data_IF_539906188150
#
_entry.id   IF_539906188150
#
_cell.length_a   1.000
_cell.length_b   1.000
_cell.length_c   1.000
_cell.angle_alpha   90.00
_cell.angle_beta   90.00
_cell.angle_gamma   90.00
#
_symmetry.space_group_name_H-M   'P 1'
#
loop_
_entity.id
_entity.type
_entity.pdbx_description
1 polymer ?
#
# COMPACT_ATOMS: atom_id res chain seq x y z
N UNK A 1 10.60 -32.55 -24.04
CA UNK A 1 9.91 -32.36 -23.27
C UNK A 1 10.16 -31.13 -22.29
N UNK A 2 9.11 -30.46 -22.74
CA UNK A 2 9.28 -29.00 -22.05
C UNK A 2 8.43 -28.96 -20.52
N UNK A 3 9.25 -29.15 -19.06
CA UNK A 3 9.14 -29.20 -18.01
C UNK A 3 7.85 -28.06 -17.82
N UNK A 4 6.45 -28.36 -17.36
CA UNK A 4 5.90 -27.48 -17.14
C UNK A 4 5.46 -27.32 -15.36
N UNK A 5 6.51 -27.31 -14.61
CA UNK A 5 6.58 -27.51 -13.18
C UNK A 5 6.54 -26.33 -12.31
N UNK A 6 5.90 -24.69 -12.86
CA UNK A 6 5.86 -23.71 -12.62
C UNK A 6 4.47 -22.85 -12.60
N UNK A 7 3.79 -23.28 -13.31
CA UNK A 7 2.52 -22.44 -13.31
C UNK A 7 1.92 -22.74 -11.98
N UNK A 8 1.77 -20.87 -11.51
CA UNK A 8 0.63 -20.91 -10.73
C UNK A 8 -0.68 -21.78 -10.53
N UNK A 9 -1.55 -22.68 -10.04
CA UNK A 9 -2.85 -23.08 -11.46
C UNK A 9 -3.83 -22.30 -10.37
N UNK A 10 -3.55 -20.94 -9.66
CA UNK A 10 -4.40 -20.32 -9.37
C UNK A 10 -4.98 -19.25 -10.81
N UNK A 11 -6.36 -19.95 -10.78
CA UNK A 11 -7.28 -19.07 -12.26
C UNK A 11 -7.92 -18.01 -11.69
N UNK A 12 -7.43 -17.40 -10.77
CA UNK A 12 -7.26 -16.17 -10.23
C UNK A 12 -6.36 -15.15 -10.00
N UNK A 13 -5.94 -14.12 -10.14
CA UNK A 13 -4.80 -13.18 -10.21
C UNK A 13 -5.27 -12.38 -9.06
N UNK A 14 -5.30 -12.72 -7.92
CA UNK A 14 -5.66 -11.67 -6.60
C UNK A 14 -5.01 -10.20 -6.80
N UNK A 15 -3.95 -10.26 -7.29
CA UNK A 15 -3.12 -8.71 -7.71
C UNK A 15 -3.78 -7.92 -8.36
N UNK A 16 -4.43 -8.68 -9.97
CA UNK A 16 -5.09 -7.97 -10.61
C UNK A 16 -6.51 -7.47 -10.21
N UNK A 17 -7.22 -7.84 -8.85
CA UNK A 17 -8.65 -8.10 -8.80
C UNK A 17 -9.03 -6.69 -7.51
N UNK A 18 -7.62 -6.29 -6.81
CA UNK A 18 -7.39 -5.95 -6.08
C UNK A 18 -6.92 -4.67 -6.29
N UNK A 19 -7.77 -3.30 -5.85
CA UNK A 19 -7.60 -1.74 -6.22
C UNK A 19 -7.05 -1.07 -5.69
N UNK A 20 -5.53 -0.45 -6.29
CA UNK A 20 -5.05 0.36 -5.18
C UNK A 20 -6.02 1.69 -4.69
N UNK A 21 -6.77 2.01 -5.48
CA UNK A 21 -7.71 3.16 -5.38
C UNK A 21 -8.64 3.46 -4.11
N UNK A 22 -9.28 1.43 -3.83
CA UNK A 22 -9.85 1.08 -2.45
C UNK A 22 -8.90 1.40 -1.63
N UNK A 23 -7.23 0.53 -1.67
CA UNK A 23 -6.44 0.22 -0.70
C UNK A 23 -6.34 1.87 -0.13
N UNK A 24 -6.29 2.99 -0.60
CA UNK A 24 -5.51 4.20 -0.25
C UNK A 24 -6.79 4.91 0.52
N UNK A 25 -7.85 4.40 -0.45
CA UNK A 25 -9.25 5.09 0.48
C UNK A 25 -9.50 4.64 2.20
N UNK A 26 -9.29 2.78 1.77
CA UNK A 26 -9.47 2.30 3.12
C UNK A 26 -8.00 2.56 4.22
N UNK A 27 -7.53 2.53 3.96
CA UNK A 27 -6.06 3.60 4.76
C UNK A 27 -6.17 5.03 5.10
N UNK A 28 -6.93 5.40 4.78
CA UNK A 28 -7.32 6.85 4.89
C UNK A 28 -8.48 7.14 6.01
N UNK A 29 -9.17 5.89 5.47
CA UNK A 29 -10.56 6.01 6.45
C UNK A 29 -9.84 5.23 7.82
N UNK A 30 -9.35 4.48 7.80
CA UNK A 30 -8.95 4.07 8.46
C UNK A 30 -7.84 4.61 9.85
N UNK A 31 -7.05 5.34 9.16
CA UNK A 31 -6.24 6.71 9.91
C UNK A 31 -7.03 7.75 10.12
N UNK A 32 -7.81 8.04 9.40
CA UNK A 32 -8.27 9.57 9.82
C UNK A 32 -9.77 9.35 9.83
N UNK A 33 -10.36 8.95 10.95
CA UNK A 33 -11.97 8.36 10.83
C UNK A 33 -12.90 9.51 11.07
N UNK A 34 -12.10 10.56 11.95
CA UNK A 34 -12.66 11.95 11.76
C UNK A 34 -12.11 13.06 11.59
N UNK A 35 -11.54 13.01 9.92
CA UNK A 35 -10.87 13.77 9.30
C UNK A 35 -9.30 14.30 9.09
N UNK A 36 -8.93 14.41 8.65
CA UNK A 36 -7.24 14.19 8.09
C UNK A 36 -6.66 15.55 9.05
N UNK A 37 -5.60 14.57 9.90
CA UNK A 37 -4.83 15.54 10.62
C UNK A 37 -3.01 14.94 10.32
N UNK A 38 -2.88 16.44 10.17
CA UNK A 38 -1.20 16.33 10.08
C UNK A 38 -0.49 15.72 11.18
N UNK A 39 0.09 14.62 10.33
CA UNK A 39 1.43 13.69 10.74
C UNK A 39 2.62 14.07 11.89
N UNK A 40 2.92 15.03 11.58
CA UNK A 40 3.81 15.99 12.38
C UNK A 40 3.68 16.80 13.73
N UNK A 41 2.34 17.32 13.41
CA UNK A 41 1.39 18.15 14.58
C UNK A 41 0.28 18.06 14.79
N UNK A 42 -0.55 17.07 14.41
CA UNK A 42 -2.01 16.92 14.30
C UNK A 42 -2.99 18.15 14.51
N UNK A 43 -2.46 18.88 13.57
CA UNK A 43 -3.37 20.25 13.48
C UNK A 43 -4.53 20.09 12.01
N UNK A 44 -5.55 20.13 12.49
CA UNK A 44 -6.61 20.14 10.94
C UNK A 44 -6.35 21.34 10.10
N UNK A 45 -5.29 22.05 10.30
CA UNK A 45 -5.10 23.04 9.12
C UNK A 45 -4.31 22.37 7.89
N UNK A 46 -5.16 21.65 7.10
CA UNK A 46 -4.47 20.25 6.12
C UNK A 46 -5.12 20.61 4.62
N UNK A 47 -4.41 21.20 4.05
CA UNK A 47 -5.08 21.16 2.55
C UNK A 47 -4.34 19.71 1.54
N UNK A 48 -5.43 19.86 0.65
CA UNK A 48 -4.76 18.74 -0.31
C UNK A 48 -3.87 19.42 -1.21
N UNK A 49 -2.89 18.92 -1.59
CA UNK A 49 -1.32 19.25 -2.46
C UNK A 49 -1.07 18.16 -3.60
N UNK A 50 -2.24 17.87 -4.62
CA UNK A 50 -2.02 16.89 -5.50
C UNK A 50 -1.93 15.45 -4.94
N UNK A 51 -0.79 14.63 -6.25
CA UNK A 51 -1.21 13.30 -5.68
C UNK A 51 0.48 12.68 -6.02
N UNK A 52 1.27 11.39 -5.85
CA UNK A 52 2.46 10.78 -5.70
C UNK A 52 2.05 10.84 -7.45
N UNK A 53 3.67 11.12 -7.76
CA UNK A 53 4.09 10.92 -9.29
C UNK A 53 4.22 9.36 -9.80
N UNK A 54 3.78 8.48 -8.86
CA UNK A 54 4.28 6.96 -9.73
C UNK A 54 2.64 6.44 -9.02
N UNK A 55 2.12 6.75 -7.74
CA UNK A 55 1.03 6.02 -7.26
C UNK A 55 -0.02 7.40 -7.24
N UNK A 56 -0.68 7.54 -8.34
CA UNK A 56 -1.38 8.32 -8.50
C UNK A 56 -2.68 8.28 -7.35
N UNK A 57 -2.98 7.20 -6.90
CA UNK A 57 -4.18 7.15 -5.78
C UNK A 57 -3.41 7.44 -4.36
N UNK A 58 -2.41 7.98 -3.98
CA UNK A 58 -1.70 8.52 -2.89
C UNK A 58 -1.77 9.74 -2.65
N UNK A 59 -2.88 10.47 -2.39
CA UNK A 59 -2.56 11.82 -1.86
C UNK A 59 -1.60 12.57 -1.08
N UNK A 60 -0.98 13.64 -1.77
CA UNK A 60 -0.32 14.54 -0.37
C UNK A 60 -0.89 15.71 0.11
N UNK A 61 -0.38 15.86 0.97
CA UNK A 61 -0.78 16.62 1.66
C UNK A 61 0.45 18.33 2.56
N UNK A 62 -0.14 19.18 2.72
CA UNK A 62 0.62 20.27 3.25
C UNK A 62 -0.04 20.52 4.76
N UNK A 63 0.46 21.08 5.51
CA UNK A 63 -0.29 21.34 6.58
C UNK A 63 -0.41 23.12 7.21
N UNK A 64 -1.01 24.05 6.75
CA UNK A 64 -0.83 25.25 6.73
C UNK A 64 0.20 25.38 8.56
N UNK A 65 0.30 24.41 9.51
CA UNK A 65 0.29 24.92 10.58
C UNK A 65 1.62 25.02 11.04
N UNK A 66 2.31 23.64 10.48
CA UNK A 66 3.49 23.66 10.68
C UNK A 66 4.66 23.89 9.50
N UNK A 67 4.01 23.74 8.39
CA UNK A 67 4.56 23.80 6.74
C UNK A 67 5.08 22.79 6.48
N UNK A 68 4.91 21.77 7.30
CA UNK A 68 5.57 20.40 6.19
C UNK A 68 4.60 19.69 5.50
N UNK A 69 5.27 18.96 4.50
CA UNK A 69 4.26 17.98 3.80
C UNK A 69 3.82 16.47 4.62
N UNK A 70 3.12 15.55 3.99
CA UNK A 70 2.62 14.87 4.77
C UNK A 70 1.57 13.87 3.52
N UNK A 71 1.69 12.45 3.53
CA UNK A 71 0.91 11.71 2.22
C UNK A 71 -0.21 10.72 3.44
N UNK A 72 -0.77 10.02 2.71
CA UNK A 72 -1.84 9.03 3.29
C UNK A 72 -0.66 8.04 4.17
N UNK A 73 0.50 7.89 3.61
CA UNK A 73 1.67 6.56 3.81
C UNK A 73 2.53 6.91 5.21
N UNK A 74 2.75 8.67 4.94
CA UNK A 74 3.64 9.01 5.96
C UNK A 74 3.66 8.64 7.36
N UNK A 75 4.93 8.12 8.00
CA UNK A 75 4.98 7.37 9.57
C UNK A 75 3.77 5.81 9.86
N UNK A 76 3.67 5.27 8.26
CA UNK A 76 3.34 3.96 8.43
C UNK A 76 4.40 2.96 7.52
N UNK A 77 4.03 1.58 8.10
CA UNK A 77 4.99 0.29 7.83
C UNK A 77 5.07 0.75 6.22
N UNK A 78 4.29 1.33 5.54
CA UNK A 78 4.16 1.34 4.11
C UNK A 78 5.15 2.67 3.62
N UNK A 79 5.21 3.60 4.14
CA UNK A 79 6.22 4.77 4.06
C UNK A 79 7.59 4.67 3.27
N UNK A 80 8.45 3.34 3.34
CA UNK A 80 9.34 3.65 2.49
C UNK A 80 9.15 2.66 1.37
N UNK A 81 8.32 1.91 0.84
CA UNK A 81 7.84 0.88 0.18
C UNK A 81 7.66 1.57 -1.08
N UNK A 82 8.19 1.07 -2.11
CA UNK A 82 7.89 2.13 -4.00
C UNK A 82 6.90 1.02 -4.37
N UNK A 83 6.71 0.11 -4.24
CA UNK A 83 5.41 -1.05 -4.89
C UNK A 83 4.17 -0.77 -4.60
N UNK A 84 3.30 -0.84 -5.31
CA UNK A 84 1.82 -0.75 -5.20
C UNK A 84 1.55 -0.44 -3.70
N UNK A 85 0.50 -0.47 -2.98
CA UNK A 85 -0.01 -0.21 -1.73
C UNK A 85 -0.81 -2.06 -1.48
N UNK A 86 -1.56 -2.10 -2.69
CA UNK A 86 -2.23 -3.19 -2.62
C UNK A 86 -1.50 -4.68 -2.51
N UNK A 87 -0.59 -4.49 -3.27
CA UNK A 87 0.43 -5.55 -2.98
C UNK A 87 1.43 -5.62 -1.51
N UNK A 88 1.53 -4.80 -0.76
CA UNK A 88 2.18 -4.88 0.70
C UNK A 88 0.75 -5.32 1.24
N UNK A 89 -0.43 -4.75 1.19
CA UNK A 89 -1.73 -5.29 2.05
C UNK A 89 -2.06 -6.44 1.72
N UNK A 90 -1.82 -7.03 0.54
CA UNK A 90 -1.58 -8.52 0.04
C UNK A 90 -0.64 -9.63 0.80
N UNK A 91 0.66 -9.22 1.13
CA UNK A 91 2.00 -9.35 1.28
C UNK A 91 1.82 -9.68 3.00
N UNK A 92 0.99 -8.41 3.57
CA UNK A 92 0.94 -8.70 5.19
C UNK A 92 -0.68 -9.53 5.26
N UNK A 93 -1.57 -9.37 4.50
CA UNK A 93 -2.64 -10.38 5.06
C UNK A 93 -2.16 -11.76 4.79
N UNK A 94 -1.38 -12.44 3.65
CA UNK A 94 -0.52 -13.60 3.80
C UNK A 94 0.45 -13.62 4.76
N UNK A 95 1.18 -13.23 5.41
CA UNK A 95 1.89 -13.16 6.34
C UNK A 95 1.04 -13.65 7.42
N UNK A 96 -0.30 -12.96 7.83
CA UNK A 96 -1.11 -12.74 8.72
C UNK A 96 -1.76 -14.73 8.78
N UNK A 97 -1.80 -14.70 7.43
CA UNK A 97 -2.48 -16.50 7.62
C UNK A 97 -1.43 -17.35 7.30
N UNK A 98 -0.23 -17.63 7.88
CA UNK A 98 1.38 -17.54 7.83
C UNK A 98 1.68 -18.65 6.84
N UNK A 99 1.59 -18.09 5.51
CA UNK A 99 2.33 -18.53 4.72
C UNK A 99 4.02 -18.08 4.41
N UNK A 100 4.55 -19.44 3.90
CA UNK A 100 5.99 -19.02 3.75
C UNK A 100 6.48 -17.89 3.13
N UNK A 101 7.10 -16.73 2.94
CA UNK A 101 7.89 -16.09 1.99
C UNK A 101 7.93 -16.33 0.57
N UNK A 102 8.47 -17.84 0.26
CA UNK A 102 8.73 -18.80 -0.93
C UNK A 102 6.74 -18.72 -1.26
N UNK A 103 6.20 -18.94 -0.15
CA UNK A 103 4.55 -19.02 -1.48
C UNK A 103 4.01 -17.81 -1.27
N UNK A 104 4.28 -16.69 -0.78
CA UNK A 104 3.60 -15.35 -0.72
C UNK A 104 4.40 -14.49 -2.41
N UNK A 105 5.49 -14.98 -2.26
CA UNK A 105 6.83 -14.20 -3.47
C UNK A 105 5.78 -15.01 -5.25
N UNK A 106 5.61 -16.68 -4.90
CA UNK A 106 4.82 -17.12 -5.87
C UNK A 106 3.13 -16.47 -6.41
N UNK A 107 2.51 -16.49 -5.22
CA UNK A 107 1.16 -15.91 -5.44
C UNK A 107 0.72 -14.04 -5.30
N UNK A 108 2.12 -13.55 -5.21
CA UNK A 108 1.88 -12.36 -5.62
C UNK A 108 2.87 -11.91 -7.31
N UNK A 109 3.44 -13.07 -7.22
CA UNK A 109 4.89 -12.48 -8.53
C UNK A 109 5.85 -11.37 -8.11
N UNK A 110 6.05 -11.92 -7.12
CA UNK A 110 7.50 -10.78 -6.44
C UNK A 110 8.66 -11.65 -6.37
N UNK A 111 9.84 -11.01 -6.36
CA UNK A 111 11.15 -12.11 -5.81
C UNK A 111 11.32 -12.58 -4.54
N UNK A 112 11.72 -13.73 -4.07
CA UNK A 112 11.44 -13.73 -3.16
C UNK A 112 12.71 -12.95 -1.90
N UNK A 113 13.25 -12.22 -2.14
CA UNK A 113 13.61 -11.08 -1.92
C UNK A 113 13.22 -9.87 -1.30
N UNK A 114 11.89 -9.65 -2.08
CA UNK A 114 11.06 -8.78 -1.51
C UNK A 114 9.85 -8.55 -0.97
N UNK A 115 10.01 -9.98 0.14
CA UNK A 115 8.72 -10.23 0.78
C UNK A 115 9.40 -10.89 2.24
#
# INVERSE_FOLDING_TARGET
MKNLSGRSHNILNIRAIIDDSKCFSTVRELRWPEGIRCTHCQSDKVVRHGHDETQLERQRYHCGNCNRYFDDLTGTIFEEHHGPLSVWILCLYFMGLNLSNSQIARELDLNRSDV
#
